data_IF_266688875329
#
_entry.id   IF_266688875329
#
_cell.length_a   1.000
_cell.length_b   1.000
_cell.length_c   1.000
_cell.angle_alpha   90.00
_cell.angle_beta   90.00
_cell.angle_gamma   90.00
#
_symmetry.space_group_name_H-M   'P 1'
#
loop_
_entity.id
_entity.type
_entity.pdbx_description
1 polymer ?
#
# COMPACT_ATOMS: atom_id res chain seq x y z
N UNK A 1 3.80 -15.04 6.35
CA UNK A 1 3.52 -14.56 4.91
C UNK A 1 2.30 -14.03 4.86
N UNK A 2 2.48 -12.50 4.49
CA UNK A 2 1.48 -11.92 4.10
C UNK A 2 1.17 -11.88 2.96
N UNK A 3 0.41 -12.75 2.40
CA UNK A 3 -0.33 -12.67 1.25
C UNK A 3 -0.71 -11.37 0.02
N UNK A 4 -0.03 -11.22 -0.74
CA UNK A 4 -0.11 -9.90 -1.80
C UNK A 4 -1.37 -9.59 -1.53
N UNK A 5 -2.67 -10.25 -2.14
CA UNK A 5 -3.50 -10.28 -1.94
C UNK A 5 -4.51 -9.37 -0.56
N UNK A 6 -3.51 -9.88 0.21
CA UNK A 6 -4.56 -8.99 1.59
C UNK A 6 -3.72 -7.82 1.58
N UNK A 7 -2.75 -7.38 1.01
CA UNK A 7 -1.83 -5.72 1.18
C UNK A 7 -2.85 -5.28 -0.33
N UNK A 8 -3.52 -5.82 -1.18
CA UNK A 8 -4.43 -5.09 -2.29
C UNK A 8 -5.41 -4.61 -1.50
N UNK A 9 -6.33 -5.07 -0.35
CA UNK A 9 -7.47 -5.28 0.34
C UNK A 9 -7.13 -4.14 1.17
N UNK A 10 -6.09 -4.36 2.12
CA UNK A 10 -5.49 -3.48 3.29
C UNK A 10 -5.50 -2.02 2.44
N UNK A 11 -4.83 -1.94 1.25
CA UNK A 11 -4.69 -0.63 0.73
C UNK A 11 -5.76 0.46 0.79
N UNK A 12 -7.21 -0.01 0.63
CA UNK A 12 -8.17 0.62 -0.01
C UNK A 12 -8.43 0.35 -1.44
N UNK A 13 -7.81 -0.07 -1.93
CA UNK A 13 -7.60 0.26 -3.52
C UNK A 13 -8.80 -0.69 -4.12
N UNK A 14 -9.18 -1.65 -3.46
CA UNK A 14 -10.06 -2.92 -4.21
C UNK A 14 -11.58 -1.96 -3.81
N UNK A 15 -12.37 -1.22 -2.91
CA UNK A 15 -13.49 -0.42 -2.25
C UNK A 15 -13.36 0.76 -3.65
N UNK A 16 -12.25 1.80 -3.52
CA UNK A 16 -12.14 2.87 -4.53
C UNK A 16 -12.19 2.07 -5.91
N UNK A 17 -11.61 1.05 -6.41
CA UNK A 17 -12.19 0.54 -8.04
C UNK A 17 -12.76 -0.50 -7.84
N UNK A 18 -13.91 -0.66 -7.41
CA UNK A 18 -14.74 -1.51 -6.95
C UNK A 18 -14.51 -3.23 -7.88
N UNK A 19 -13.15 -3.36 -7.13
CA UNK A 19 -12.77 -4.46 -7.81
C UNK A 19 -12.57 -4.90 -9.00
N UNK A 20 -12.63 -3.66 -10.04
CA UNK A 20 -12.06 -3.89 -11.72
C UNK A 20 -10.63 -4.03 -11.50
N UNK A 21 -10.37 -5.41 -11.64
CA UNK A 21 -8.78 -6.05 -11.78
C UNK A 21 -8.03 -5.34 -12.83
N UNK A 22 -8.75 -4.80 -13.86
CA UNK A 22 -7.82 -4.04 -15.13
C UNK A 22 -7.77 -2.77 -14.65
N UNK A 23 -8.02 -2.12 -13.74
CA UNK A 23 -7.93 -0.72 -13.06
C UNK A 23 -7.16 -1.04 -12.21
N UNK A 24 -6.87 -2.09 -11.28
CA UNK A 24 -6.05 -2.42 -10.76
C UNK A 24 -4.97 -2.67 -10.47
N UNK A 25 -4.77 -3.24 -12.07
CA UNK A 25 -3.44 -3.85 -12.74
C UNK A 25 -2.51 -2.81 -13.69
N UNK A 26 -3.70 -1.30 -14.02
CA UNK A 26 -3.03 -0.42 -14.84
C UNK A 26 -1.87 0.44 -13.81
N UNK A 27 -2.99 0.53 -12.26
CA UNK A 27 -2.30 1.38 -11.59
C UNK A 27 -1.04 0.33 -10.93
N UNK A 28 -0.50 -0.71 -10.85
CA UNK A 28 0.48 -1.44 -10.71
C UNK A 28 1.27 -1.13 -11.79
N UNK A 29 0.83 -1.31 -12.56
CA UNK A 29 1.98 -0.82 -14.13
C UNK A 29 2.77 0.52 -13.89
N UNK A 30 1.82 1.63 -13.82
CA UNK A 30 1.95 2.76 -13.49
C UNK A 30 2.92 2.98 -12.12
N UNK A 31 2.90 2.01 -11.05
CA UNK A 31 3.39 2.04 -9.89
C UNK A 31 4.78 1.55 -10.48
N UNK A 32 5.51 0.80 -11.18
CA UNK A 32 6.81 -0.30 -11.83
C UNK A 32 6.70 1.00 -12.87
N UNK A 33 6.54 1.23 -13.48
CA UNK A 33 6.65 2.96 -14.52
C UNK A 33 7.28 3.64 -13.61
N UNK A 34 7.03 4.37 -12.63
CA UNK A 34 7.45 5.64 -11.91
C UNK A 34 8.67 4.84 -10.82
N UNK A 35 8.58 3.52 -10.97
CA UNK A 35 10.07 2.96 -9.86
C UNK A 35 11.18 2.70 -11.11
N UNK A 36 11.21 2.66 -12.40
CA UNK A 36 12.21 2.38 -13.99
C UNK A 36 12.42 3.80 -14.05
N UNK A 37 12.14 5.19 -13.67
CA UNK A 37 12.22 6.56 -13.73
C UNK A 37 13.27 7.02 -13.37
N UNK A 38 13.87 8.13 -13.16
CA UNK A 38 15.10 8.63 -12.31
C UNK A 38 15.13 9.18 -11.75
N UNK A 39 13.55 8.88 -11.04
CA UNK A 39 12.77 9.67 -9.46
C UNK A 39 13.07 7.97 -8.98
N UNK A 40 13.12 7.16 -9.51
CA UNK A 40 12.77 5.79 -9.04
C UNK A 40 13.01 5.37 -7.06
N UNK A 41 14.34 6.41 -7.23
CA UNK A 41 15.45 5.83 -6.14
C UNK A 41 14.46 6.64 -5.01
N UNK A 42 14.13 7.90 -5.07
CA UNK A 42 13.16 8.76 -4.14
C UNK A 42 11.75 7.85 -4.30
N UNK A 43 11.27 7.59 -4.66
CA UNK A 43 10.41 6.92 -4.79
C UNK A 43 10.09 5.38 -3.84
N UNK A 44 11.27 4.86 -4.17
CA UNK A 44 11.38 3.75 -3.26
C UNK A 44 11.44 3.91 -2.22
N UNK A 45 11.98 4.59 -1.53
CA UNK A 45 12.56 5.07 -0.17
C UNK A 45 11.07 5.53 0.29
N UNK A 46 10.52 6.72 -0.23
CA UNK A 46 9.11 7.23 0.29
C UNK A 46 8.01 6.05 0.77
N UNK A 47 7.60 5.35 -0.55
CA UNK A 47 6.71 4.09 -0.52
C UNK A 47 7.21 2.86 0.50
N UNK A 48 8.54 2.60 0.54
CA UNK A 48 8.97 1.82 1.44
C UNK A 48 8.62 2.89 3.47
N UNK A 49 8.93 3.47 3.14
CA UNK A 49 8.47 4.11 4.60
C UNK A 49 6.91 4.28 4.90
N UNK A 50 6.47 4.69 4.29
CA UNK A 50 4.97 4.60 3.97
C UNK A 50 4.20 3.25 4.45
N UNK A 51 4.88 1.71 3.83
CA UNK A 51 4.43 0.87 4.34
C UNK A 51 4.52 0.48 5.41
N UNK A 52 5.97 0.77 6.28
CA UNK A 52 6.22 0.63 7.28
C UNK A 52 5.76 1.14 8.27
N UNK A 53 5.01 2.23 7.85
CA UNK A 53 4.18 3.48 9.04
C UNK A 53 2.74 2.48 8.71
N UNK A 54 2.33 2.21 7.53
CA UNK A 54 0.70 1.84 8.09
C UNK A 54 0.90 0.36 8.75
N UNK A 55 2.02 -0.58 8.27
CA UNK A 55 2.11 -2.03 9.10
C UNK A 55 2.03 -1.71 10.57
N UNK A 56 2.77 -0.33 11.09
CA UNK A 56 2.87 -0.36 12.94
C UNK A 56 1.62 0.14 13.13
N UNK A 57 0.80 1.42 12.21
CA UNK A 57 -0.28 1.72 12.93
C UNK A 57 -1.30 0.67 12.78
N UNK A 58 -1.41 -0.81 11.96
CA UNK A 58 -2.44 -1.83 12.38
C UNK A 58 -2.21 -2.80 13.52
N UNK A 59 -1.10 -2.35 13.70
CA UNK A 59 -0.47 -3.53 14.41
C UNK A 59 -0.66 -2.36 16.71
N UNK A 60 -0.69 -1.55 16.20
CA UNK A 60 -1.10 -0.69 17.85
C UNK A 60 -2.75 -1.40 17.63
N UNK A 61 -2.83 -1.78 18.91
CA UNK A 61 -4.06 -2.21 19.93
C UNK A 61 -4.78 -0.93 19.78
N UNK A 62 -6.18 -0.84 19.48
CA UNK A 62 -6.55 0.66 20.24
C UNK A 62 -6.90 0.02 21.77
N UNK A 63 -5.93 1.11 22.50
CA UNK A 63 -5.79 0.91 24.04
C UNK A 63 -6.95 1.79 24.12
N UNK A 64 -8.40 1.01 24.53
CA UNK A 64 -9.24 1.44 24.95
C UNK A 64 -9.03 1.22 26.75
N UNK A 65 -8.62 2.12 27.67
CA UNK A 65 -8.14 2.09 29.15
C UNK A 65 -8.44 3.66 29.47
N UNK A 66 -9.37 3.95 29.74
CA UNK A 66 -9.95 5.34 30.65
C UNK A 66 -8.92 4.93 31.95
N UNK A 67 -8.36 5.89 32.45
CA UNK A 67 -8.52 6.22 34.13
C UNK A 67 -8.38 7.86 33.87
#
# INVERSE_FOLDING_TARGET
>A
LIELGGLVVKSGIVDLTGDDRAMIYGAMIWVAEKLKSDDGQRARTLWAEKGKQAFAAEQKPANNGSG
#
